data_IF_953868010516
#
_entry.id   IF_953868010516
#
_cell.length_a   1.000
_cell.length_b   1.000
_cell.length_c   1.000
_cell.angle_alpha   90.00
_cell.angle_beta   90.00
_cell.angle_gamma   90.00
#
_symmetry.space_group_name_H-M   'P 1'
#
loop_
_entity.id
_entity.type
_entity.pdbx_description
1 polymer ?
#
# COMPACT_ATOMS: atom_id res chain seq x y z
N UNK A 1 -6.45 29.54 11.99
CA UNK A 1 -5.48 28.43 12.03
C UNK A 1 -5.66 26.70 12.44
N UNK A 2 -6.04 26.38 11.23
CA UNK A 2 -6.15 25.02 11.37
C UNK A 2 -5.06 24.24 11.17
N UNK A 3 -4.79 23.66 13.09
CA UNK A 3 -3.50 22.85 13.14
C UNK A 3 -3.86 21.67 12.00
N UNK A 4 -2.70 21.67 11.50
CA UNK A 4 -2.86 20.29 10.78
C UNK A 4 -2.24 19.13 11.54
N UNK A 5 -3.33 18.07 12.58
CA UNK A 5 -2.97 17.52 13.12
C UNK A 5 -2.28 16.07 12.05
N UNK A 6 -1.17 15.67 12.08
CA UNK A 6 -0.63 14.71 11.19
C UNK A 6 -1.12 13.40 12.31
N UNK A 7 -0.91 12.32 11.55
CA UNK A 7 -1.05 11.03 12.43
C UNK A 7 -0.33 10.64 13.81
N UNK A 8 -1.24 10.14 14.83
CA UNK A 8 -0.35 10.00 15.94
C UNK A 8 0.54 9.00 15.89
N UNK A 9 2.17 8.75 16.37
CA UNK A 9 2.75 7.79 16.63
C UNK A 9 2.04 6.77 17.23
N UNK A 10 1.23 6.59 17.61
CA UNK A 10 -0.13 5.04 18.23
C UNK A 10 -0.42 4.73 17.13
N UNK A 11 -1.33 5.82 15.97
CA UNK A 11 -1.84 5.14 15.08
C UNK A 11 -1.00 5.05 13.78
N UNK A 12 0.18 5.54 13.72
CA UNK A 12 0.98 4.47 12.60
C UNK A 12 1.25 3.27 13.49
N UNK A 13 1.82 2.79 14.55
CA UNK A 13 1.68 1.59 14.38
C UNK A 13 0.56 0.34 14.45
N UNK A 14 -0.37 1.30 15.01
CA UNK A 14 -1.57 0.15 14.67
C UNK A 14 -2.11 0.08 13.15
N UNK A 15 -1.64 1.38 12.22
CA UNK A 15 -1.52 0.50 10.97
C UNK A 15 -0.81 -0.14 10.30
N UNK A 16 0.29 -0.66 11.04
CA UNK A 16 1.48 -1.56 10.92
C UNK A 16 0.76 -2.89 11.10
N UNK A 17 0.22 -2.53 12.58
CA UNK A 17 -0.29 -4.23 12.85
C UNK A 17 -1.38 -4.52 12.00
N UNK A 18 -2.08 -3.56 11.43
CA UNK A 18 -3.62 -3.61 10.64
C UNK A 18 -2.49 -4.81 9.10
N UNK A 19 -1.49 -3.40 8.82
CA UNK A 19 -0.55 -4.58 7.46
C UNK A 19 -0.31 -6.03 7.96
N UNK A 20 0.28 -6.07 8.71
CA UNK A 20 0.88 -7.14 9.34
C UNK A 20 -0.70 -8.66 9.46
N UNK A 21 -1.73 -8.37 9.95
CA UNK A 21 -2.68 -8.79 10.07
C UNK A 21 -3.02 -9.29 8.76
N UNK A 22 -3.33 -8.38 8.13
CA UNK A 22 -3.72 -8.59 6.50
C UNK A 22 -3.03 -9.74 5.74
N UNK A 23 -1.68 -9.84 5.68
CA UNK A 23 -0.51 -10.41 5.39
C UNK A 23 -0.71 -11.82 6.05
N UNK A 24 -0.94 -12.07 6.99
CA UNK A 24 -0.73 -12.74 8.00
C UNK A 24 -1.86 -14.29 7.51
N UNK A 25 -3.12 -13.40 7.65
CA UNK A 25 -4.40 -13.41 7.56
C UNK A 25 -4.97 -14.29 5.74
N UNK A 26 -3.73 -13.52 5.21
CA UNK A 26 -3.76 -14.15 3.97
C UNK A 26 -2.39 -15.28 3.32
N UNK A 27 -1.90 -15.46 4.11
CA UNK A 27 -0.72 -15.98 3.94
C UNK A 27 0.24 -15.77 2.96
N UNK A 28 0.47 -14.64 2.84
CA UNK A 28 0.62 -13.57 1.69
C UNK A 28 2.07 -13.48 1.97
N UNK A 29 3.01 -13.23 1.82
CA UNK A 29 4.19 -13.29 1.28
C UNK A 29 5.32 -12.75 0.44
N UNK A 30 4.55 -12.41 -0.89
CA UNK A 30 5.53 -12.42 -2.33
C UNK A 30 6.08 -10.93 -2.23
N UNK A 31 7.52 -10.95 -2.80
CA UNK A 31 7.91 -9.49 -3.37
C UNK A 31 8.43 -9.63 -4.87
N UNK A 32 8.18 -8.89 -5.36
CA UNK A 32 7.12 -8.08 -5.30
C UNK A 32 5.61 -8.05 -5.02
N UNK A 33 4.97 -7.09 -4.36
CA UNK A 33 3.60 -8.01 -3.84
C UNK A 33 2.85 -7.52 -5.16
N UNK A 34 1.56 -8.45 -5.68
CA UNK A 34 0.73 -8.60 -6.86
C UNK A 34 -0.57 -8.58 -6.35
N UNK A 35 -0.71 -6.88 -6.52
CA UNK A 35 -2.26 -6.39 -5.74
C UNK A 35 -3.09 -7.03 -6.35
N UNK A 36 -3.11 -7.73 -7.66
CA UNK A 36 -4.41 -8.27 -8.09
C UNK A 36 -4.70 -9.40 -7.17
N UNK A 37 -3.77 -10.30 -6.62
CA UNK A 37 -3.82 -11.35 -6.05
C UNK A 37 -4.39 -11.05 -4.91
N UNK A 38 -3.74 -9.62 -4.07
CA UNK A 38 -3.82 -9.45 -3.01
C UNK A 38 -5.68 -9.06 -2.72
N UNK A 39 -6.01 -8.61 -4.23
CA UNK A 39 -7.65 -8.40 -4.56
C UNK A 39 -8.33 -9.71 -4.47
N UNK A 40 -8.08 -10.24 -5.10
CA UNK A 40 -8.60 -12.04 -5.15
C UNK A 40 -9.17 -12.61 -4.03
N UNK A 41 -7.92 -12.94 -2.55
CA UNK A 41 -7.44 -13.01 -1.34
C UNK A 41 -8.46 -12.54 -0.81
N UNK A 42 -8.66 -11.18 -0.95
CA UNK A 42 -9.67 -10.52 0.00
C UNK A 42 -10.95 -10.44 -0.53
N UNK A 43 -11.08 -11.16 -1.24
CA UNK A 43 -12.80 -10.91 -1.85
C UNK A 43 -13.20 -9.23 -2.70
N UNK A 44 -11.84 -9.11 -3.10
CA UNK A 44 -12.56 -7.37 -3.41
C UNK A 44 -12.44 -7.78 -5.16
N UNK A 45 -13.62 -7.21 -5.68
CA UNK A 45 -13.80 -6.96 -7.09
C UNK A 45 -13.05 -5.81 -7.89
N UNK A 46 -12.29 -6.16 -8.65
CA UNK A 46 -11.61 -5.14 -9.78
C UNK A 46 -12.25 -5.10 -10.99
N UNK A 47 -12.38 -4.08 -11.06
CA UNK A 47 -13.59 -2.73 -12.15
C UNK A 47 -12.71 -2.24 -12.94
N UNK A 48 -12.42 -2.28 -14.45
CA UNK A 48 -11.03 -1.74 -15.12
C UNK A 48 -12.52 -0.09 -15.75
N UNK A 49 -11.60 0.72 -15.76
CA UNK A 49 -12.83 2.30 -16.41
C UNK A 49 -13.01 1.75 -17.90
N UNK A 50 -11.89 1.02 -18.13
CA UNK A 50 -12.38 0.51 -19.56
C UNK A 50 -13.15 -0.48 -20.11
N UNK A 51 -13.64 -0.67 -19.03
CA UNK A 51 -14.96 -2.26 -18.89
C UNK A 51 -16.46 -1.17 -18.80
N UNK A 52 -16.21 0.06 -18.71
CA UNK A 52 -17.55 0.79 -18.07
C UNK A 52 -17.83 1.37 -19.40
N UNK A 53 -19.64 1.72 -19.42
CA UNK A 53 -19.99 2.68 -20.35
C UNK A 53 -19.22 3.76 -20.45
N UNK A 54 -19.72 4.25 -21.72
CA UNK A 54 -18.92 5.99 -22.11
C UNK A 54 -19.27 6.91 -21.29
N UNK A 55 -20.59 6.74 -20.12
CA UNK A 55 -21.04 7.75 -19.08
C UNK A 55 -20.55 7.38 -17.71
N UNK A 56 -20.30 5.83 -18.32
CA UNK A 56 -19.90 5.77 -16.48
C UNK A 56 -18.21 5.72 -16.42
N UNK A 57 -17.72 5.61 -17.45
CA UNK A 57 -16.21 6.30 -17.51
C UNK A 57 -16.23 7.66 -17.05
N UNK A 58 -16.84 8.25 -18.06
CA UNK A 58 -16.73 9.88 -17.80
C UNK A 58 -17.04 10.10 -16.20
N UNK A 59 -18.38 9.55 -15.87
CA UNK A 59 -18.37 9.88 -14.29
C UNK A 59 -16.86 8.96 -13.65
N UNK A 60 -16.66 8.03 -13.44
CA UNK A 60 -15.87 7.70 -12.66
C UNK A 60 -14.22 8.57 -13.02
N UNK A 61 -14.19 8.89 -14.21
CA UNK A 61 -12.93 9.64 -14.37
C UNK A 61 -12.81 11.20 -14.01
N UNK A 62 -14.37 11.56 -13.70
CA UNK A 62 -14.60 12.87 -13.11
C UNK A 62 -14.00 12.82 -11.53
N UNK A 63 -15.10 11.32 -10.84
CA UNK A 63 -14.62 11.02 -9.00
C UNK A 63 -13.43 11.09 -8.66
N UNK A 64 -12.28 10.17 -9.73
CA UNK A 64 -11.22 10.05 -9.69
C UNK A 64 -10.20 9.71 -10.74
N UNK A 65 -9.20 10.18 -11.66
CA UNK A 65 -8.38 9.71 -12.36
C UNK A 65 -7.98 8.41 -12.11
N UNK A 66 -7.26 8.47 -11.50
CA UNK A 66 -6.79 7.22 -11.15
C UNK A 66 -7.56 5.61 -10.82
N UNK A 67 -8.22 6.05 -9.89
CA UNK A 67 -8.98 4.96 -9.26
C UNK A 67 -10.10 5.04 -7.26
N UNK A 68 -10.87 4.68 -7.30
CA UNK A 68 -11.90 4.25 -6.28
C UNK A 68 -11.89 3.27 -5.63
N UNK A 69 -12.71 3.31 -4.48
CA UNK A 69 -13.68 1.71 -4.07
C UNK A 69 -14.65 2.10 -3.59
N UNK A 70 -15.53 1.56 -3.67
CA UNK A 70 -16.93 1.33 -2.96
C UNK A 70 -17.62 -0.04 -2.31
N UNK A 71 -18.27 -0.12 -1.78
CA UNK A 71 -18.73 -1.17 -1.27
C UNK A 71 -20.36 -1.45 -2.13
N UNK A 72 -20.64 -2.31 -2.69
CA UNK A 72 -21.60 -2.72 -3.20
C UNK A 72 -22.96 -3.17 -2.64
N UNK A 73 -23.75 -2.32 -2.43
CA UNK A 73 -24.83 -2.78 -1.50
C UNK A 73 -25.60 -3.36 -1.75
N UNK A 74 -25.94 -4.48 -2.61
CA UNK A 74 -26.57 -5.50 -2.76
C UNK A 74 -25.71 -6.68 -2.75
N UNK A 75 -24.95 -6.74 -2.77
CA UNK A 75 -23.13 -8.29 -2.25
C UNK A 75 -22.72 -7.88 -1.45
N UNK A 76 -22.86 -6.39 -0.33
CA UNK A 76 -21.83 -6.22 0.48
C UNK A 76 -20.03 -6.51 0.23
N UNK A 77 -19.82 -6.78 -1.18
CA UNK A 77 -18.55 -7.05 -1.41
C UNK A 77 -18.16 -5.66 -2.24
N UNK A 78 -16.35 -5.37 -1.79
CA UNK A 78 -15.96 -4.35 -2.26
C UNK A 78 -15.47 -3.96 -3.57
N UNK A 79 -16.16 -3.03 -4.34
CA UNK A 79 -15.31 -2.95 -5.58
C UNK A 79 -14.21 -2.23 -5.64
N UNK A 80 -12.94 -2.29 -6.31
CA UNK A 80 -12.30 -1.37 -6.40
C UNK A 80 -12.14 -0.87 -8.44
N UNK A 81 -12.66 0.50 -8.46
CA UNK A 81 -12.64 0.85 -9.45
C UNK A 81 -11.38 1.64 -9.90
N UNK A 82 -10.42 1.17 -11.23
CA UNK A 82 -9.51 1.48 -11.35
C UNK A 82 -9.16 1.78 -13.31
N UNK A 83 -8.13 2.75 -12.98
CA UNK A 83 -7.32 3.41 -14.37
C UNK A 83 -6.51 2.47 -15.12
N UNK A 84 -7.01 1.19 -15.92
CA UNK A 84 -6.33 0.41 -16.56
C UNK A 84 -5.67 1.13 -17.67
N UNK A 85 -5.46 2.36 -18.28
CA UNK A 85 -4.50 3.20 -19.50
C UNK A 85 -3.29 3.91 -17.98
N UNK A 86 -3.25 3.61 -16.98
CA UNK A 86 -2.27 3.96 -16.31
C UNK A 86 -1.01 3.37 -16.52
N UNK A 87 -0.14 3.64 -16.08
CA UNK A 87 1.63 2.54 -15.99
C UNK A 87 1.09 1.70 -14.93
N UNK A 88 1.65 0.54 -15.22
CA UNK A 88 1.29 -0.66 -14.18
C UNK A 88 1.89 0.11 -12.61
N UNK A 89 2.86 0.18 -12.75
CA UNK A 89 3.43 0.61 -11.32
C UNK A 89 2.22 1.85 -10.42
N UNK A 90 1.77 2.62 -11.48
CA UNK A 90 0.75 3.25 -10.93
C UNK A 90 -0.42 2.75 -10.55
N UNK A 91 -0.86 1.97 -11.32
CA UNK A 91 -2.30 0.71 -10.82
C UNK A 91 -1.79 0.03 -9.35
N UNK A 92 -0.65 -0.29 -9.11
CA UNK A 92 0.20 -1.07 -8.21
C UNK A 92 -0.19 -0.44 -6.96
N UNK A 93 0.03 0.77 -6.96
CA UNK A 93 -0.10 2.04 -6.08
C UNK A 93 -1.85 2.48 -5.87
N UNK A 94 -2.48 3.07 -6.66
CA UNK A 94 -3.52 2.84 -6.87
C UNK A 94 -4.58 1.66 -5.93
N UNK A 95 -4.53 0.60 -6.59
CA UNK A 95 -4.71 -0.20 -6.07
C UNK A 95 -4.82 -1.19 -4.78
N UNK A 96 -3.69 -0.37 -4.38
CA UNK A 96 -3.03 -0.74 -2.47
C UNK A 96 -3.77 0.31 -1.84
N UNK A 97 -3.63 1.32 -2.48
CA UNK A 97 -4.53 2.68 -1.68
C UNK A 97 -5.85 2.40 -1.84
N UNK A 98 -6.31 2.03 -2.09
CA UNK A 98 -7.88 1.57 -2.27
C UNK A 98 -7.80 0.53 -1.20
N UNK A 99 -7.55 -0.40 -1.44
CA UNK A 99 -7.13 -1.79 0.16
C UNK A 99 -6.60 -0.97 1.59
N UNK A 100 -5.98 0.06 0.98
CA UNK A 100 -6.35 0.87 2.36
C UNK A 100 -6.93 1.18 2.87
N UNK A 101 -8.05 2.15 2.18
CA UNK A 101 -8.99 2.80 2.36
C UNK A 101 -10.38 2.08 3.31
N UNK A 102 -10.52 0.81 2.17
CA UNK A 102 -11.36 -0.23 2.73
C UNK A 102 -10.83 -1.45 4.22
N UNK A 103 -9.57 -1.57 4.25
CA UNK A 103 -8.84 -2.04 5.06
C UNK A 103 -9.21 -1.32 6.71
N UNK A 104 -8.50 0.27 6.37
CA UNK A 104 -8.96 0.81 7.43
C UNK A 104 -10.22 1.42 7.96
N UNK A 105 -11.30 1.07 7.17
CA UNK A 105 -12.95 1.51 7.29
C UNK A 105 -13.12 2.99 6.90
N UNK A 106 -12.34 3.41 5.79
CA UNK A 106 -12.56 5.17 5.69
C UNK A 106 -14.12 5.18 5.06
N UNK A 107 -14.78 6.10 5.89
CA UNK A 107 -16.36 5.83 5.56
C UNK A 107 -16.43 7.12 4.40
N UNK A 108 -15.33 8.14 4.29
CA UNK A 108 -15.47 9.37 3.82
C UNK A 108 -13.83 10.19 3.62
N UNK A 109 -13.61 10.75 2.66
CA UNK A 109 -12.29 11.27 2.17
C UNK A 109 -12.53 12.44 2.64
N UNK A 110 -11.14 12.39 4.12
CA UNK A 110 -10.50 13.41 4.92
C UNK A 110 -9.19 13.43 4.44
N UNK A 111 -8.37 14.37 4.75
CA UNK A 111 -7.11 14.74 4.88
C UNK A 111 -6.38 13.65 5.72
N UNK A 112 -6.90 13.36 6.93
CA UNK A 112 -6.07 12.35 7.68
C UNK A 112 -6.33 11.15 7.12
N UNK A 113 -7.81 10.61 6.58
CA UNK A 113 -7.63 9.20 5.72
C UNK A 113 -7.04 9.10 4.81
N UNK A 114 -6.16 9.85 3.69
CA UNK A 114 -5.66 10.19 3.07
C UNK A 114 -4.22 10.12 3.28
N UNK A 115 -3.60 10.01 4.28
CA UNK A 115 -2.49 10.30 5.16
C UNK A 115 -2.40 8.43 5.72
N UNK A 116 -3.60 8.62 6.38
CA UNK A 116 -3.17 6.99 6.60
C UNK A 116 -3.28 6.08 5.51
N UNK A 117 -4.40 6.20 4.57
CA UNK A 117 -4.20 5.71 3.30
C UNK A 117 -2.81 5.05 2.44
N UNK A 118 -1.95 6.52 2.44
CA UNK A 118 -0.92 6.36 2.21
C UNK A 118 0.21 6.03 2.79
N UNK A 119 0.51 5.90 4.75
CA UNK A 119 1.12 5.36 5.02
C UNK A 119 0.91 4.04 4.83
N UNK A 120 -0.13 3.67 4.87
CA UNK A 120 -0.73 2.02 4.66
C UNK A 120 0.52 1.74 3.31
N UNK A 121 -0.33 2.03 2.70
CA UNK A 121 0.47 1.66 1.08
C UNK A 121 1.45 1.64 1.30
N UNK A 122 2.40 2.79 1.67
CA UNK A 122 3.56 2.89 1.62
C UNK A 122 4.26 1.36 2.74
N UNK A 123 3.99 1.28 3.71
CA UNK A 123 4.34 -0.08 4.49
C UNK A 123 3.79 -1.04 3.60
N UNK A 124 2.65 -1.23 3.54
CA UNK A 124 2.36 -2.89 2.89
C UNK A 124 3.50 -2.84 1.22
N UNK A 125 3.20 -2.02 0.60
CA UNK A 125 4.41 -2.06 -0.57
C UNK A 125 5.43 -2.21 -0.44
N UNK A 126 6.08 -1.60 0.89
CA UNK A 126 7.55 -1.12 0.95
C UNK A 126 8.22 -1.16 2.54
N UNK A 127 7.97 -2.22 2.92
CA UNK A 127 8.32 -2.21 4.29
C UNK A 127 9.66 -2.26 4.88
N UNK A 128 10.20 -0.87 5.71
CA UNK A 128 11.04 -0.55 5.89
C UNK A 128 12.33 -1.19 6.58
N UNK A 129 12.02 -1.91 7.02
CA UNK A 129 12.47 -2.88 7.91
C UNK A 129 13.57 -4.06 6.73
N UNK A 130 12.59 -4.63 5.84
CA UNK A 130 13.29 -5.19 4.76
C UNK A 130 14.05 -4.24 3.85
N UNK A 131 14.68 -3.24 3.39
CA UNK A 131 15.26 -2.47 3.13
C UNK A 131 16.72 -2.48 3.90
N UNK A 132 16.78 -2.55 5.19
CA UNK A 132 17.73 -2.69 5.93
C UNK A 132 18.70 -4.20 5.79
N UNK A 133 17.62 -5.02 6.25
CA UNK A 133 17.86 -6.47 6.09
C UNK A 133 18.19 -6.96 4.85
N UNK A 134 17.84 -6.49 3.45
CA UNK A 134 18.33 -6.47 2.50
C UNK A 134 19.41 -6.09 1.83
N UNK A 135 19.70 -4.59 2.68
CA UNK A 135 20.97 -3.85 2.15
C UNK A 135 21.05 -3.37 1.32
N UNK A 136 19.57 -2.74 0.96
CA UNK A 136 19.09 -1.79 -0.22
C UNK A 136 19.94 -1.25 -0.51
N UNK A 137 21.01 0.09 -0.89
CA UNK A 137 21.44 0.65 -1.10
C UNK A 137 21.26 2.34 -1.65
N UNK A 138 20.01 2.13 -2.85
CA UNK A 138 19.76 3.27 -3.56
C UNK A 138 18.40 2.86 -4.27
N UNK A 139 17.82 4.12 -4.79
CA UNK A 139 16.05 3.98 -4.89
C UNK A 139 16.09 2.73 -6.30
N UNK A 140 16.91 2.41 -7.22
CA UNK A 140 17.23 1.80 -8.47
C UNK A 140 16.64 0.58 -7.60
N UNK A 141 18.11 -0.20 -6.79
CA UNK A 141 17.55 -1.45 -6.27
C UNK A 141 15.70 -1.61 -5.45
N UNK A 142 15.71 -0.31 -4.35
CA UNK A 142 14.42 0.05 -3.62
C UNK A 142 13.54 -0.54 -5.16
N UNK A 143 13.29 0.25 -6.02
CA UNK A 143 11.89 -0.01 -7.10
C UNK A 143 12.56 -1.33 -7.44
N UNK A 144 13.04 -1.53 -8.06
CA UNK A 144 13.47 -3.17 -8.48
C UNK A 144 12.62 -4.54 -7.71
N UNK A 145 13.17 -4.43 -6.38
CA UNK A 145 13.20 -5.26 -5.61
C UNK A 145 11.82 -5.19 -5.27
N UNK A 146 11.02 -3.89 -4.93
CA UNK A 146 9.73 -4.09 -4.95
C UNK A 146 8.58 -3.50 -5.81
N UNK A 147 9.01 -3.38 -7.41
CA UNK A 147 8.35 -3.16 -8.16
C UNK A 147 7.31 -1.82 -8.21
N UNK A 148 7.89 -1.42 -7.76
CA UNK A 148 7.49 0.65 -7.40
C UNK A 148 8.16 1.53 -8.52
N UNK A 149 7.63 2.80 -8.90
CA UNK A 149 8.13 3.60 -9.53
C UNK A 149 9.26 4.09 -8.98
N UNK A 150 10.20 4.59 -9.89
CA UNK A 150 11.33 5.35 -9.41
C UNK A 150 10.89 6.21 -8.19
N UNK A 151 10.16 7.32 -8.36
CA UNK A 151 9.70 8.28 -7.78
C UNK A 151 9.02 8.28 -6.56
N UNK A 152 8.34 6.86 -6.26
CA UNK A 152 7.50 6.52 -5.01
C UNK A 152 8.94 5.83 -4.22
N UNK A 153 10.07 5.33 -4.99
CA UNK A 153 11.36 4.27 -4.35
C UNK A 153 12.28 5.79 -3.89
N UNK A 154 12.15 6.46 -4.64
CA UNK A 154 12.90 7.86 -4.08
C UNK A 154 12.21 8.09 -2.57
N UNK A 155 10.86 8.53 -2.51
CA UNK A 155 10.51 9.09 -1.36
C UNK A 155 10.81 8.62 -0.31
N UNK A 156 10.63 6.68 -0.19
CA UNK A 156 11.21 5.74 0.34
C UNK A 156 12.23 6.02 1.69
N UNK A 157 13.25 5.76 -0.11
CA UNK A 157 14.95 5.76 0.38
C UNK A 157 15.26 7.01 1.65
N UNK A 158 14.33 8.67 0.63
CA UNK A 158 14.91 9.86 1.22
C UNK A 158 13.88 9.38 2.99
N UNK A 159 12.79 8.84 3.29
CA UNK A 159 12.16 8.21 4.24
C UNK A 159 13.55 7.54 5.11
N UNK A 160 14.27 6.74 4.59
CA UNK A 160 14.66 5.46 5.18
C UNK A 160 16.43 6.17 5.47
N UNK A 161 17.05 7.00 5.04
CA UNK A 161 18.21 8.07 4.94
C UNK A 161 17.36 8.78 6.47
N UNK A 162 16.81 9.46 6.50
CA UNK A 162 16.16 10.11 7.70
C UNK A 162 16.02 9.62 8.69
N UNK A 163 15.50 8.14 8.99
CA UNK A 163 15.04 6.81 9.85
C UNK A 163 17.00 6.67 10.20
N UNK A 164 17.95 6.67 9.23
CA UNK A 164 19.47 6.14 9.78
C UNK A 164 20.00 7.28 10.65
N UNK A 165 19.11 8.24 11.01
CA UNK A 165 19.87 8.87 11.76
C UNK A 165 19.50 8.37 13.72
N UNK A 166 18.36 7.42 13.26
CA UNK A 166 17.68 7.00 14.93
C UNK A 166 17.87 5.33 14.45
N UNK A 167 19.21 4.96 14.53
CA UNK A 167 19.27 3.35 14.63
C UNK A 167 18.68 1.81 15.34
N UNK A 168 17.88 2.70 16.46
CA UNK A 168 17.09 1.95 17.43
C UNK A 168 15.29 2.02 16.24
N UNK A 169 15.29 2.46 15.94
CA UNK A 169 14.19 2.95 15.20
C UNK A 169 13.87 2.11 13.66
N UNK A 170 15.32 1.66 12.80
CA UNK A 170 15.32 0.91 12.09
C UNK A 170 15.70 -0.34 12.56
N UNK A 171 16.34 -1.03 13.66
CA UNK A 171 16.28 -2.39 14.51
C UNK A 171 14.79 -2.91 14.71
N UNK A 172 13.97 -1.72 15.44
CA UNK A 172 12.52 -1.74 15.71
C UNK A 172 11.81 -2.12 14.30
N UNK A 173 11.98 -1.63 13.26
CA UNK A 173 11.17 -1.57 12.06
C UNK A 173 11.80 -3.41 11.28
N UNK A 174 12.85 -3.63 11.83
CA UNK A 174 13.72 -4.94 11.24
C UNK A 174 13.23 -6.10 11.79
N UNK A 175 12.81 -5.63 13.14
CA UNK A 175 12.30 -6.93 14.13
C UNK A 175 10.45 -6.33 13.72
N UNK A 176 10.19 -6.35 13.01
CA UNK A 176 8.62 -6.13 13.38
C UNK A 176 7.71 -7.33 12.52
N UNK A 177 6.78 -7.56 13.28
CA UNK A 177 6.13 -8.52 12.43
C UNK A 177 6.23 -8.77 11.07
N UNK A 178 5.48 -7.67 10.52
CA UNK A 178 5.30 -7.50 9.37
C UNK A 178 6.56 -8.08 8.48
N UNK A 179 8.43 -7.48 8.78
CA UNK A 179 9.14 -7.34 8.14
C UNK A 179 9.53 -9.16 8.47
N UNK A 180 9.50 -10.20 9.70
CA UNK A 180 9.44 -11.34 9.72
C UNK A 180 8.89 -11.83 8.44
N UNK A 181 7.78 -11.74 8.69
CA UNK A 181 7.16 -12.63 7.73
C UNK A 181 7.15 -12.46 6.05
N UNK A 182 7.96 -11.72 5.55
CA UNK A 182 8.71 -11.66 4.47
C UNK A 182 10.14 -12.04 4.52
N UNK A 183 10.54 -11.74 4.85
CA UNK A 183 11.96 -12.43 5.40
C UNK A 183 12.13 -13.49 5.63
N UNK A 184 11.84 -14.38 6.65
CA UNK A 184 11.47 -15.56 6.75
C UNK A 184 11.60 -16.74 5.04
N UNK A 185 10.51 -15.87 4.13
CA UNK A 185 10.31 -16.63 3.20
C UNK A 185 11.04 -16.11 2.15
N UNK A 186 11.67 -15.30 2.15
CA UNK A 186 13.27 -14.88 1.09
C UNK A 186 14.19 -15.92 1.33
N UNK A 187 14.23 -16.13 2.71
CA UNK A 187 15.29 -16.81 3.04
C UNK A 187 15.15 -18.31 2.90
N UNK A 188 13.79 -18.80 2.71
CA UNK A 188 13.55 -20.16 2.23
C UNK A 188 13.62 -20.34 0.49
N UNK A 189 13.53 -19.41 -0.27
CA UNK A 189 14.03 -19.70 -1.75
C UNK A 189 14.85 -19.15 -1.81
N UNK A 190 16.47 -18.57 -1.07
CA UNK A 190 17.73 -18.59 -1.64
C UNK A 190 18.89 -19.90 -1.14
#
# INVERSE_FOLDING_TARGET
MSSRCGISNKRYEQIKEIVADMYEDLGYTEIPVNVFELCHKLNIKLVKYSSLTKEQKECAMQLSPDGFSLRNNRTMQYEIYYNSEMPAKRITFTIMHEIAHIMLEHIYHSYENEQEANFFTKTALVPLGLIYLLQLKNSIEVAQTFGISMEFAQNVVDHYNRSMTYPAILIKEANSRLVRLFYERIQEVV
#
